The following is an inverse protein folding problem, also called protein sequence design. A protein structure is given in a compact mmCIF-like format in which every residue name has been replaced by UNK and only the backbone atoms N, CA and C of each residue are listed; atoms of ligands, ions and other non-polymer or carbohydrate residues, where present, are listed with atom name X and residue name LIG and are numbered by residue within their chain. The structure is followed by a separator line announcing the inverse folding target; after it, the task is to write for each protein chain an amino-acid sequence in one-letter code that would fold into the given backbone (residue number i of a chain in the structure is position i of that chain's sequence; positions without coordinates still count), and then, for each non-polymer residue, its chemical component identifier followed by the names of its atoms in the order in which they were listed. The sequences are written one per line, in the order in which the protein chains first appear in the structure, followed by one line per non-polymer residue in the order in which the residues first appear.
data_IF_643100792712
#
_entry.id   IF_643100792712
#
_cell.length_a   1.000
_cell.length_b   1.000
_cell.length_c   1.000
_cell.angle_alpha   90.00
_cell.angle_beta   90.00
_cell.angle_gamma   90.00
#
_symmetry.space_group_name_H-M   'P 1'
#
loop_
_entity.id
_entity.type
_entity.pdbx_description
1 polymer ?
#
# COMPACT_ATOMS: atom_id res chain seq x y z
N UNK A 1 -2.18 10.97 12.06
CA UNK A 1 -1.65 10.86 10.61
C UNK A 1 -0.59 9.90 10.38
N UNK A 2 -0.47 9.12 9.68
CA UNK A 2 0.41 8.01 9.92
C UNK A 2 0.03 6.72 10.92
N UNK A 3 0.28 5.10 11.06
CA UNK A 3 -0.21 4.33 11.83
C UNK A 3 1.03 4.18 12.30
N UNK A 4 1.61 3.25 13.28
CA UNK A 4 3.00 2.59 13.79
C UNK A 4 3.74 1.57 12.59
N UNK A 5 4.56 2.35 12.68
CA UNK A 5 5.57 1.43 11.76
C UNK A 5 5.17 2.16 10.43
N UNK A 6 4.63 2.74 10.21
CA UNK A 6 4.19 3.42 8.66
C UNK A 6 3.94 4.94 8.65
N UNK A 7 4.99 5.70 8.81
CA UNK A 7 5.10 7.30 8.85
C UNK A 7 4.27 8.13 7.57
N UNK A 8 3.64 8.98 7.98
CA UNK A 8 3.12 9.69 6.86
C UNK A 8 3.28 10.83 7.63
N UNK A 9 3.68 12.25 6.26
CA UNK A 9 3.64 13.47 6.88
C UNK A 9 3.31 14.99 6.21
N UNK A 10 3.00 15.47 6.68
CA UNK A 10 2.28 16.78 6.20
C UNK A 10 3.34 17.71 5.98
N UNK A 11 3.37 18.64 5.05
CA UNK A 11 3.94 19.97 4.77
C UNK A 11 3.08 21.13 5.28
N UNK A 12 3.01 21.62 6.15
CA UNK A 12 2.16 22.83 6.65
C UNK A 12 3.05 23.70 6.85
N UNK A 13 2.33 25.14 6.73
CA UNK A 13 2.08 26.29 6.97
C UNK A 13 1.39 26.76 8.44
N UNK A 14 2.40 26.72 9.35
CA UNK A 14 1.32 27.17 10.74
C UNK A 14 2.71 27.86 11.69
N UNK A 15 1.59 28.63 12.77
CA UNK A 15 2.41 29.26 13.70
C UNK A 15 3.30 28.36 14.65
N UNK A 16 4.23 29.54 14.94
CA UNK A 16 5.34 28.21 16.00
C UNK A 16 4.64 28.24 17.57
N UNK A 17 3.42 29.19 17.82
CA UNK A 17 3.04 28.64 19.09
C UNK A 17 1.89 27.68 18.91
N UNK A 18 1.43 27.26 17.98
CA UNK A 18 0.07 26.06 17.66
C UNK A 18 1.39 24.67 17.99
N UNK A 19 0.58 24.30 18.57
CA UNK A 19 1.21 22.70 18.35
C UNK A 19 1.21 21.87 17.24
N UNK A 20 2.51 20.91 16.97
CA UNK A 20 3.05 20.87 15.60
C UNK A 20 1.65 20.15 14.72
N UNK A 21 1.14 19.08 15.34
CA UNK A 21 0.12 18.79 14.95
C UNK A 21 -1.72 19.34 15.21
N UNK A 22 -1.81 20.50 15.14
CA UNK A 22 -2.56 21.65 15.52
C UNK A 22 -3.44 21.76 14.57
N UNK A 23 -4.25 23.05 14.68
CA UNK A 23 -4.88 24.57 13.90
C UNK A 23 -3.83 24.11 12.20
N UNK A 24 -3.67 23.65 11.28
CA UNK A 24 -2.99 24.52 10.32
C UNK A 24 -3.84 25.61 9.55
N UNK A 25 -2.56 26.64 9.21
CA UNK A 25 -3.03 27.67 8.24
C UNK A 25 -3.62 27.07 6.66
N UNK A 26 -2.66 26.83 6.62
CA UNK A 26 -2.54 25.86 5.19
C UNK A 26 -1.49 24.36 4.82
N UNK A 27 -2.46 23.71 4.31
CA UNK A 27 -1.50 22.52 3.59
C UNK A 27 -1.29 22.76 2.56
N UNK A 28 0.67 22.59 2.50
CA UNK A 28 1.26 23.08 1.00
C UNK A 28 1.58 21.73 0.92
N UNK A 29 1.68 20.55 1.27
CA UNK A 29 2.11 18.92 0.81
C UNK A 29 1.92 18.57 1.52
N UNK A 30 2.82 16.96 1.31
CA UNK A 30 2.77 15.81 1.56
C UNK A 30 4.07 15.02 1.81
N UNK A 31 4.88 14.48 2.75
CA UNK A 31 5.51 13.77 2.36
C UNK A 31 5.52 12.22 2.93
N UNK A 32 5.60 10.85 2.30
CA UNK A 32 5.75 9.68 2.57
C UNK A 32 6.99 8.50 2.00
N UNK A 33 8.20 8.76 3.58
CA UNK A 33 8.90 8.22 3.09
C UNK A 33 9.24 6.79 2.80
N UNK A 34 8.02 6.11 2.52
CA UNK A 34 7.71 4.67 2.34
C UNK A 34 7.82 4.67 1.13
N UNK A 35 7.31 5.58 0.11
CA UNK A 35 7.02 5.76 -0.57
C UNK A 35 7.98 4.96 -2.00
N UNK A 36 8.05 3.64 -2.63
CA UNK A 36 9.26 2.80 -3.11
C UNK A 36 9.82 3.94 -4.65
N UNK A 37 9.33 4.85 -4.68
CA UNK A 37 9.74 5.98 -5.78
C UNK A 37 10.14 7.00 -5.28
N UNK A 38 11.65 6.97 -4.82
CA UNK A 38 12.18 8.52 -4.40
C UNK A 38 11.83 9.94 -4.30
N UNK A 39 11.40 9.95 -6.09
CA UNK A 39 11.31 11.39 -6.36
C UNK A 39 9.98 11.49 -6.18
N UNK A 40 9.15 10.21 -6.07
CA UNK A 40 7.37 10.91 -5.77
C UNK A 40 6.93 10.69 -4.34
N UNK A 41 8.24 10.88 -3.33
CA UNK A 41 7.93 10.67 -1.92
C UNK A 41 7.17 12.30 -1.40
N UNK A 42 7.34 13.16 -2.05
CA UNK A 42 6.99 14.69 -1.86
C UNK A 42 6.00 15.00 -2.67
N UNK A 43 5.15 15.88 -2.29
CA UNK A 43 4.20 16.36 -3.35
C UNK A 43 3.97 17.79 -2.52
N UNK A 44 4.27 19.08 -3.38
CA UNK A 44 4.19 20.37 -2.93
C UNK A 44 3.52 21.00 -3.91
N UNK A 45 3.04 22.10 -3.29
CA UNK A 45 1.97 22.96 -3.85
C UNK A 45 2.93 24.43 -4.04
N UNK A 46 3.81 24.24 -5.28
CA UNK A 46 4.75 24.82 -5.85
C UNK A 46 4.72 26.60 -5.87
N UNK A 47 3.35 27.32 -5.82
CA UNK A 47 2.82 28.02 -6.24
C UNK A 47 2.16 28.89 -4.23
N UNK A 48 2.06 28.20 -4.00
CA UNK A 48 1.89 28.58 -2.36
C UNK A 48 3.11 28.38 -1.84
N UNK A 49 3.88 27.53 -1.58
CA UNK A 49 5.26 27.73 -0.89
C UNK A 49 6.11 28.38 -1.09
N UNK A 50 6.03 28.75 -2.57
CA UNK A 50 7.13 30.38 -3.17
C UNK A 50 6.18 31.72 -2.48
N UNK A 51 4.61 31.63 -2.49
CA UNK A 51 3.99 33.12 -1.96
C UNK A 51 4.84 32.96 -0.28
N UNK A 52 4.61 31.49 0.47
CA UNK A 52 4.81 31.57 1.94
C UNK A 52 6.12 32.02 2.22
N UNK A 53 7.25 31.45 1.60
CA UNK A 53 8.57 31.94 1.31
C UNK A 53 9.14 33.61 1.40
N UNK A 54 8.29 34.04 0.00
CA UNK A 54 7.98 35.59 0.18
C UNK A 54 7.35 36.16 1.13
N UNK A 55 6.93 35.69 1.71
CA UNK A 55 5.95 36.48 2.90
C UNK A 55 7.24 36.68 4.33
N UNK A 56 8.30 35.73 4.38
CA UNK A 56 9.07 35.62 5.41
C UNK A 56 8.88 34.23 6.35
N UNK A 57 8.25 32.93 5.32
CA UNK A 57 8.06 31.84 6.63
C UNK A 57 9.51 31.23 6.42
N UNK A 58 9.67 31.11 7.61
CA UNK A 58 10.82 29.95 7.81
C UNK A 58 10.62 28.13 7.65
N UNK A 59 11.48 27.79 6.29
CA UNK A 59 10.73 25.97 6.46
C UNK A 59 11.93 25.40 7.28
N UNK A 60 11.52 24.52 7.64
CA UNK A 60 12.47 23.81 8.82
C UNK A 60 13.62 23.10 8.05
N UNK A 61 14.29 22.49 8.48
CA UNK A 61 15.42 22.09 7.93
C UNK A 61 15.46 20.82 6.72
N UNK A 62 14.47 19.98 6.96
CA UNK A 62 13.92 18.84 6.63
C UNK A 62 12.94 19.33 5.28
N UNK A 63 12.02 20.65 5.56
CA UNK A 63 11.45 21.28 4.36
C UNK A 63 12.14 21.94 2.96
N UNK A 64 13.12 22.20 3.80
CA UNK A 64 14.35 23.50 2.75
C UNK A 64 15.05 22.29 2.33
N UNK A 65 15.14 21.45 2.45
CA UNK A 65 15.92 20.21 1.37
C UNK A 65 14.96 19.69 0.42
N UNK A 66 13.71 19.41 1.13
CA UNK A 66 12.50 18.93 -0.02
C UNK A 66 11.91 20.15 -0.88
N UNK A 67 12.32 21.34 -0.72
CA UNK A 67 12.24 22.89 -1.45
C UNK A 67 12.75 22.92 -2.17
N UNK A 68 14.11 22.97 -2.00
CA UNK A 68 15.37 22.12 -2.89
C UNK A 68 15.21 21.92 -3.96
N UNK A 69 14.58 20.59 -3.77
CA UNK A 69 14.80 19.40 -4.95
C UNK A 69 13.48 19.51 -5.42
N UNK A 70 12.40 20.01 -5.31
CA UNK A 70 10.95 19.49 -5.57
C UNK A 70 10.05 21.01 -6.18
N UNK A 71 11.03 21.88 -5.22
CA UNK A 71 10.64 23.63 -5.47
C UNK A 71 10.15 23.47 -6.70
N UNK A 72 9.77 25.27 -7.12
CA UNK A 72 9.69 25.88 -8.46
C UNK A 72 10.88 25.77 -9.22
N UNK A 73 12.21 25.89 -8.49
CA UNK A 73 13.25 25.28 -9.19
C UNK A 73 14.14 24.28 -9.04
N UNK A 74 13.22 23.75 -8.49
CA UNK A 74 14.42 22.27 -8.07
C UNK A 74 14.75 21.46 -9.53
N UNK A 75 15.93 21.02 -8.68
CA UNK A 75 16.60 19.92 -9.26
C UNK A 75 16.61 18.82 -9.98
N UNK A 76 15.17 18.34 -9.43
CA UNK A 76 14.65 16.92 -9.57
C UNK A 76 13.04 17.12 -9.90
N UNK A 77 12.81 18.12 -10.76
CA UNK A 77 11.06 18.40 -11.27
C UNK A 77 10.95 17.28 -12.28
N UNK A 78 12.01 16.96 -13.11
CA UNK A 78 11.56 16.15 -13.99
C UNK A 78 11.82 14.58 -13.53
N UNK A 79 12.79 14.32 -13.07
CA UNK A 79 12.90 13.13 -12.11
C UNK A 79 11.43 12.40 -11.18
N UNK A 80 10.64 13.79 -10.90
CA UNK A 80 9.64 13.50 -10.01
C UNK A 80 8.57 13.48 -10.73
N UNK A 81 8.57 13.74 -12.22
CA UNK A 81 7.11 13.91 -12.92
C UNK A 81 7.43 11.94 -13.50
N UNK A 82 8.72 11.54 -13.79
CA UNK A 82 8.57 10.49 -14.25
C UNK A 82 8.45 9.49 -13.17
N UNK A 83 8.63 10.04 -12.11
CA UNK A 83 8.44 8.94 -10.98
C UNK A 83 6.70 9.01 -10.70
N UNK A 84 6.36 9.69 -10.70
CA UNK A 84 4.94 9.81 -10.32
C UNK A 84 4.24 8.80 -11.39
N UNK A 85 4.58 9.20 -12.67
CA UNK A 85 4.14 8.65 -14.14
C UNK A 85 4.28 7.04 -13.68
N UNK A 86 5.67 6.58 -13.35
CA UNK A 86 6.42 5.38 -12.95
C UNK A 86 4.85 4.65 -11.76
N UNK A 87 4.56 4.74 -10.86
CA UNK A 87 3.99 4.89 -9.78
C UNK A 87 2.33 4.57 -10.64
N UNK A 88 1.94 5.39 -11.42
CA UNK A 88 0.61 5.23 -11.93
C UNK A 88 0.68 4.18 -12.99
N UNK A 89 1.68 4.07 -13.54
CA UNK A 89 1.70 2.68 -14.38
C UNK A 89 1.94 1.23 -13.37
N UNK A 90 2.14 1.20 -12.37
CA UNK A 90 2.68 -0.01 -11.10
C UNK A 90 1.05 -0.18 -11.13
N UNK A 91 0.17 1.15 -10.57
CA UNK A 91 -0.86 0.41 -10.01
C UNK A 91 -1.74 0.31 -10.92
N UNK A 92 -1.73 0.14 -12.69
CA UNK A 92 -2.80 0.23 -13.73
C UNK A 92 -2.09 -1.90 -14.02
N UNK A 93 -1.80 -2.48 -13.63
CA UNK A 93 -1.53 -3.60 -13.22
C UNK A 93 -3.26 -4.36 -13.26
N UNK A 94 -3.15 -4.79 -14.45
CA UNK A 94 -4.12 -5.92 -15.15
C UNK A 94 -3.25 -6.98 -15.05
N UNK A 95 -3.98 -7.94 -14.36
CA UNK A 95 -3.48 -9.53 -14.30
C UNK A 95 -3.15 -10.33 -15.80
N UNK A 96 -2.36 -10.57 -16.27
CA UNK A 96 -2.21 -11.75 -17.24
C UNK A 96 -3.41 -12.08 -17.48
N UNK A 97 -4.33 -12.06 -18.58
CA UNK A 97 -4.78 -13.57 -18.86
C UNK A 97 -4.80 -14.15 -18.81
N UNK A 98 -5.23 -15.28 -18.07
CA UNK A 98 -4.75 -16.66 -17.23
C UNK A 98 -4.05 -17.44 -19.03
N UNK A 99 -2.75 -17.89 -18.99
CA UNK A 99 -2.70 -18.33 -20.06
C UNK A 99 -3.38 -19.82 -20.17
N UNK A 100 -3.96 -20.05 -21.51
CA UNK A 100 -5.00 -21.35 -21.07
C UNK A 100 -4.20 -22.55 -20.52
N UNK A 101 -4.24 -23.25 -19.26
CA UNK A 101 -4.27 -24.24 -18.47
C UNK A 101 -3.91 -26.01 -20.02
N UNK A 102 -2.58 -25.97 -19.89
CA UNK A 102 -2.13 -26.83 -21.28
C UNK A 102 -3.45 -27.88 -21.12
N UNK A 103 -3.82 -27.91 -21.73
CA UNK A 103 -4.86 -28.78 -22.03
C UNK A 103 -4.18 -30.41 -22.65
N UNK A 104 -4.39 -31.27 -21.57
CA UNK A 104 -4.12 -32.59 -21.58
C UNK A 104 -4.05 -33.19 -22.59
N UNK A 105 -2.78 -33.58 -23.20
CA UNK A 105 -2.72 -34.52 -24.74
C UNK A 105 -3.73 -35.81 -24.51
N UNK A 106 -4.50 -36.28 -25.47
CA UNK A 106 -5.08 -37.66 -25.12
C UNK A 106 -4.54 -38.51 -25.55
N UNK A 107 -3.96 -39.22 -24.25
CA UNK A 107 -3.42 -40.99 -23.90
C UNK A 107 -4.29 -41.60 -24.35
N UNK A 108 -3.58 -42.08 -26.00
CA UNK A 108 -4.56 -43.14 -26.19
C UNK A 108 -4.48 -44.57 -25.65
N UNK A 109 -5.83 -45.10 -25.13
CA UNK A 109 -6.18 -46.68 -24.99
C UNK A 109 -7.21 -47.07 -25.11
N UNK A 110 -7.16 -47.93 -25.08
CA UNK A 110 -9.11 -48.96 -25.45
C UNK A 110 -9.55 -49.18 -24.63
N UNK A 111 -10.87 -50.08 -24.40
CA UNK A 111 -12.11 -49.74 -24.40
C UNK A 111 -12.75 -50.26 -23.22
N UNK A 112 -13.90 -49.94 -22.52
CA UNK A 112 -14.37 -50.61 -21.09
C UNK A 112 -14.83 -51.74 -21.64
N UNK A 113 -15.01 -52.62 -20.83
CA UNK A 113 -16.34 -54.03 -20.85
C UNK A 113 -16.37 -54.50 -19.40
N UNK A 114 -17.25 -53.97 -18.76
CA UNK A 114 -18.51 -54.84 -17.63
C UNK A 114 -17.50 -55.57 -16.58
N UNK A 115 -18.36 -55.60 -15.47
CA UNK A 115 -19.85 -55.69 -15.01
C UNK A 115 -19.58 -55.35 -13.14
N UNK A 116 -21.12 -55.68 -12.72
CA UNK A 116 -21.21 -55.08 -11.01
C UNK A 116 -21.14 -56.04 -10.07
N UNK A 117 -21.47 -56.10 -8.50
CA UNK A 117 -22.07 -56.39 -7.41
C UNK A 117 -21.08 -56.02 -6.48
N UNK A 118 -21.41 -55.69 -5.37
CA UNK A 118 -22.52 -55.94 -4.37
C UNK A 118 -22.30 -54.94 -3.13
N UNK A 119 -23.23 -54.43 -2.54
CA UNK A 119 -23.80 -53.76 -1.22
C UNK A 119 -24.17 -55.04 -0.22
N UNK A 120 -24.21 -54.85 0.67
CA UNK A 120 -24.55 -54.08 1.89
C UNK A 120 -24.15 -54.06 2.99
N UNK A 121 -24.35 -53.20 4.56
CA UNK A 121 -24.35 -53.26 5.96
C UNK A 121 -23.05 -53.70 6.47
N UNK A 122 -22.95 -53.21 7.95
CA UNK A 122 -24.06 -52.27 8.87
C UNK A 122 -23.20 -51.44 9.72
N UNK A 123 -23.78 -50.91 10.11
CA UNK A 123 -24.00 -49.89 12.15
C UNK A 123 -22.52 -50.13 12.52
N UNK A 124 -22.57 -48.99 13.67
CA UNK A 124 -23.31 -48.46 14.45
C UNK A 124 -22.44 -47.06 14.91
N UNK A 125 -23.28 -46.07 15.19
CA UNK A 125 -23.20 -45.23 16.26
C UNK A 125 -21.92 -45.65 17.73
N UNK A 126 -21.87 -44.25 18.74
CA UNK A 126 -22.25 -42.78 19.25
C UNK A 126 -21.03 -42.31 19.46
N UNK A 127 -20.58 -40.86 18.98
CA UNK A 127 -21.52 -39.77 20.12
C UNK A 127 -20.86 -39.86 21.54
N UNK A 128 -21.03 -38.73 22.40
CA UNK A 128 -20.79 -38.37 23.36
C UNK A 128 -18.92 -38.34 24.20
N UNK A 129 -18.09 -36.97 24.76
CA UNK A 129 -18.72 -35.75 24.75
C UNK A 129 -17.49 -35.12 25.38
N UNK A 130 -17.98 -33.92 25.77
CA UNK A 130 -16.85 -32.93 26.91
C UNK A 130 -17.22 -32.67 27.92
N UNK A 131 -16.13 -32.78 29.42
CA UNK A 131 -16.90 -32.19 30.26
C UNK A 131 -15.25 -32.93 31.18
N UNK A 132 -14.45 -31.59 31.35
CA UNK A 132 -14.52 -30.52 32.49
C UNK A 132 -14.06 -31.31 33.66
N UNK A 133 -13.15 -31.07 34.42
CA UNK A 133 -12.88 -30.75 35.91
C UNK A 133 -11.53 -29.97 36.30
N UNK A 134 -11.16 -28.96 36.52
CA UNK A 134 -11.51 -28.45 38.28
C UNK A 134 -10.46 -29.25 39.08
N UNK A 135 -9.64 -28.10 39.92
CA UNK A 135 -9.53 -28.08 41.06
C UNK A 135 -7.54 -28.10 41.15
N UNK A 136 -6.84 -27.00 42.09
CA UNK A 136 -5.86 -26.78 42.97
C UNK A 136 -4.60 -27.50 42.66
N UNK A 137 -3.67 -26.70 42.83
CA UNK A 137 -3.03 -26.29 44.02
C UNK A 137 -2.04 -24.56 43.35
#
# INVERSE_FOLDING_TARGET
MGRTHRPFFRVCAVDQRNPRDGRVIEELGTYDPMCPETDARTTLKADRVDYWIGVGAQPSDKVAVLIKKYGTEGSHLEAQKAAVERLGRRKDYTPPPEAPAPKAAPVAEAPAEEAPAEEPAAEASTDDAPAAEATTE
#
